data_IF_685042581318
#
_entry.id   IF_685042581318
#
_cell.length_a   1.000
_cell.length_b   1.000
_cell.length_c   1.000
_cell.angle_alpha   90.00
_cell.angle_beta   90.00
_cell.angle_gamma   90.00
#
_symmetry.space_group_name_H-M   'P 1'
#
loop_
_entity.id
_entity.type
_entity.pdbx_description
1 polymer ?
#
# COMPACT_ATOMS: atom_id res chain seq x y z
N UNK A 1 8.83 -23.93 -36.63
CA UNK A 1 10.17 -23.11 -36.31
C UNK A 1 9.48 -21.88 -35.46
N UNK A 2 9.63 -22.08 -34.43
CA UNK A 2 9.04 -21.37 -33.09
C UNK A 2 9.69 -20.03 -33.25
N UNK A 3 9.02 -18.84 -33.49
CA UNK A 3 9.35 -17.49 -33.33
C UNK A 3 10.06 -17.35 -31.97
N UNK A 4 11.67 -16.88 -32.10
CA UNK A 4 12.19 -16.73 -30.55
C UNK A 4 11.34 -15.11 -30.07
N UNK A 5 10.69 -15.27 -28.92
CA UNK A 5 10.37 -14.24 -28.39
C UNK A 5 11.33 -12.97 -28.07
N UNK A 6 11.73 -11.91 -28.74
CA UNK A 6 12.28 -10.95 -28.62
C UNK A 6 12.02 -10.40 -27.53
N UNK A 7 12.43 -10.47 -26.16
CA UNK A 7 12.08 -9.97 -24.78
C UNK A 7 12.39 -8.71 -25.31
N UNK A 8 11.83 -7.75 -24.35
CA UNK A 8 11.63 -6.33 -24.51
C UNK A 8 13.24 -5.91 -24.40
N UNK A 9 14.34 -5.19 -25.24
CA UNK A 9 15.22 -4.80 -24.84
C UNK A 9 15.67 -3.49 -23.93
N UNK A 10 15.17 -3.48 -22.81
CA UNK A 10 15.56 -2.16 -22.27
C UNK A 10 16.55 -1.04 -22.98
N UNK A 11 16.81 0.02 -23.49
CA UNK A 11 17.29 1.51 -23.44
C UNK A 11 17.52 2.58 -22.72
N UNK A 12 18.82 2.93 -22.84
CA UNK A 12 19.33 3.62 -22.14
C UNK A 12 18.15 5.05 -21.59
N UNK A 13 17.16 5.04 -22.50
CA UNK A 13 16.25 6.35 -22.32
C UNK A 13 14.92 5.52 -21.67
N UNK A 14 14.81 4.58 -21.46
CA UNK A 14 14.01 3.95 -20.87
C UNK A 14 14.43 3.50 -19.65
N UNK A 15 15.68 3.83 -19.02
CA UNK A 15 16.17 3.57 -17.49
C UNK A 15 16.61 4.95 -17.32
N UNK A 16 16.64 5.99 -18.06
CA UNK A 16 16.43 7.81 -17.89
C UNK A 16 14.71 7.75 -17.10
N UNK A 17 14.03 6.91 -17.86
CA UNK A 17 12.29 7.57 -17.76
C UNK A 17 12.04 7.10 -16.34
N UNK A 18 12.36 5.74 -16.30
CA UNK A 18 12.33 5.29 -15.27
C UNK A 18 12.63 6.14 -13.81
N UNK A 19 14.02 6.27 -13.85
CA UNK A 19 15.16 7.27 -12.56
C UNK A 19 14.46 8.19 -12.73
N UNK A 20 14.08 8.82 -13.50
CA UNK A 20 13.52 10.68 -13.54
C UNK A 20 11.88 10.26 -12.95
N UNK A 21 10.70 9.58 -13.09
CA UNK A 21 9.87 9.13 -12.38
C UNK A 21 9.82 8.88 -11.03
N UNK A 22 11.41 7.40 -10.43
CA UNK A 22 11.34 7.64 -9.06
C UNK A 22 11.88 9.01 -8.44
N UNK A 23 13.09 9.73 -9.00
CA UNK A 23 12.86 10.98 -8.69
C UNK A 23 11.77 11.67 -8.14
N UNK A 24 11.15 12.06 -9.27
CA UNK A 24 10.03 13.46 -9.36
C UNK A 24 8.77 12.65 -7.95
N UNK A 25 8.36 11.17 -8.28
CA UNK A 25 8.06 10.46 -6.99
C UNK A 25 8.47 10.84 -5.80
N UNK A 26 9.69 10.74 -5.55
CA UNK A 26 10.21 10.99 -4.26
C UNK A 26 10.39 12.57 -3.48
N UNK A 27 10.67 13.64 -5.12
CA UNK A 27 10.48 14.50 -4.52
C UNK A 27 9.38 15.14 -4.09
N UNK A 28 8.04 14.46 -4.86
CA UNK A 28 6.31 14.90 -4.26
C UNK A 28 6.25 14.25 -3.29
N UNK A 29 6.71 13.11 -2.75
CA UNK A 29 6.61 12.36 -0.92
C UNK A 29 8.11 13.25 -0.04
N UNK A 30 8.59 13.97 -0.46
CA UNK A 30 9.71 14.28 0.52
C UNK A 30 9.66 14.65 1.84
N UNK A 31 8.45 15.42 1.88
CA UNK A 31 8.16 15.51 3.41
C UNK A 31 7.08 14.15 4.16
N UNK A 32 6.91 13.50 3.11
CA UNK A 32 6.05 12.31 4.11
C UNK A 32 7.82 11.84 4.29
N UNK A 33 8.39 11.68 3.33
CA UNK A 33 9.92 10.38 3.63
C UNK A 33 10.65 10.48 4.39
N UNK A 34 10.71 12.28 4.64
CA UNK A 34 12.26 12.73 5.19
C UNK A 34 12.51 11.83 7.17
N UNK A 35 13.53 11.18 6.83
CA UNK A 35 13.85 10.84 7.84
C UNK A 35 13.98 11.13 9.29
N UNK A 36 13.47 13.07 9.18
CA UNK A 36 13.60 13.96 10.18
C UNK A 36 12.24 13.97 11.18
N UNK A 37 11.79 13.58 12.10
CA UNK A 37 10.65 13.31 12.50
C UNK A 37 10.00 14.85 12.72
N UNK A 38 11.00 15.74 12.97
CA UNK A 38 10.08 17.40 13.46
C UNK A 38 9.88 17.71 12.01
N UNK A 39 10.60 17.59 10.60
CA UNK A 39 10.10 18.13 9.69
C UNK A 39 9.11 16.96 8.78
N UNK A 40 8.42 16.10 8.99
CA UNK A 40 8.01 14.64 8.60
C UNK A 40 6.69 14.92 8.82
N UNK A 41 5.81 15.31 7.92
CA UNK A 41 4.19 15.50 7.49
C UNK A 41 3.26 13.84 7.53
N UNK A 42 2.21 13.35 8.18
CA UNK A 42 1.47 12.84 7.98
C UNK A 42 0.26 13.08 7.33
N UNK A 43 -0.49 12.09 6.26
CA UNK A 43 -1.86 12.30 5.70
C UNK A 43 -2.75 13.44 6.09
N UNK A 44 -3.46 14.41 6.06
CA UNK A 44 -4.23 14.90 6.19
C UNK A 44 -5.53 13.85 7.29
N UNK A 45 -6.02 14.34 8.43
CA UNK A 45 -7.15 13.51 8.41
C UNK A 45 -8.61 13.69 7.62
N UNK A 46 -9.19 12.78 7.40
CA UNK A 46 -9.79 12.75 6.57
C UNK A 46 -10.18 10.82 6.40
N UNK A 47 -10.67 10.51 4.91
CA UNK A 47 -11.44 9.15 4.87
C UNK A 47 -9.82 8.43 4.73
N UNK A 48 -9.04 8.90 4.63
CA UNK A 48 -7.77 8.04 4.59
C UNK A 48 -7.61 7.75 6.35
N UNK A 49 -7.53 8.11 7.23
CA UNK A 49 -7.57 7.79 8.79
C UNK A 49 -8.60 7.54 9.28
N UNK A 50 -9.88 7.99 8.67
CA UNK A 50 -11.50 7.57 9.62
C UNK A 50 -11.84 6.13 9.12
N UNK A 51 -11.36 5.94 7.85
CA UNK A 51 -12.40 5.21 7.08
C UNK A 51 -11.13 3.49 6.31
N UNK A 52 -9.83 4.23 5.68
CA UNK A 52 -9.02 3.26 5.46
C UNK A 52 -8.22 2.77 6.22
N UNK A 53 -7.91 3.50 7.25
CA UNK A 53 -7.05 2.81 8.20
C UNK A 53 -7.36 1.80 8.84
N UNK A 54 -8.88 2.50 9.87
CA UNK A 54 -9.67 1.12 10.75
C UNK A 54 -9.93 -0.29 9.67
N UNK A 55 -10.30 -0.11 8.54
CA UNK A 55 -10.38 -1.35 7.79
C UNK A 55 -9.02 -1.84 7.77
N UNK A 56 -8.15 -1.63 7.39
CA UNK A 56 -6.34 -2.25 7.19
C UNK A 56 -6.31 -2.59 8.95
N UNK A 57 -6.09 -1.70 9.95
CA UNK A 57 -6.43 -1.92 11.35
C UNK A 57 -6.90 -3.19 11.95
N UNK A 58 -8.53 -3.08 11.01
CA UNK A 58 -8.93 -4.68 11.17
C UNK A 58 -8.48 -6.35 10.40
N UNK A 59 -8.25 -5.57 9.68
CA UNK A 59 -8.12 -6.90 8.45
C UNK A 59 -6.60 -7.29 9.11
N UNK A 60 -5.26 -6.68 9.52
CA UNK A 60 -4.32 -6.92 9.57
C UNK A 60 -4.43 -7.31 11.09
N UNK A 61 -5.38 -7.26 12.17
CA UNK A 61 -5.54 -7.74 13.62
C UNK A 61 -6.31 -9.15 13.55
N UNK A 62 -7.12 -9.55 12.16
CA UNK A 62 -7.48 -10.98 12.00
C UNK A 62 -6.68 -11.58 11.63
N UNK A 63 -6.04 -11.08 10.12
CA UNK A 63 -4.65 -11.95 9.82
C UNK A 63 -3.88 -12.26 10.95
N UNK A 64 -3.18 -11.69 11.39
CA UNK A 64 -2.48 -11.89 12.84
C UNK A 64 -3.16 -12.87 13.59
N UNK A 65 -4.29 -13.02 14.20
CA UNK A 65 -4.89 -14.07 14.85
C UNK A 65 -5.28 -15.31 13.98
N UNK A 66 -4.99 -15.26 13.10
CA UNK A 66 -4.91 -16.72 12.16
C UNK A 66 -6.61 -16.60 11.47
N UNK A 67 -7.55 -15.65 11.61
CA UNK A 67 -8.37 -15.53 10.55
C UNK A 67 -8.64 -14.87 9.73
N UNK A 68 -9.92 -15.03 8.88
CA UNK A 68 -10.02 -14.19 7.41
C UNK A 68 -11.19 -13.08 7.81
N UNK A 69 -10.55 -12.06 7.40
CA UNK A 69 -11.64 -10.70 8.23
C UNK A 69 -12.86 -10.69 7.10
N UNK A 70 -13.80 -11.68 7.61
CA UNK A 70 -14.95 -11.42 6.68
C UNK A 70 -16.13 -11.08 7.47
N UNK A 71 -16.36 -10.82 8.87
CA UNK A 71 -17.52 -9.73 9.35
C UNK A 71 -16.50 -8.85 10.26
N UNK A 72 -16.99 -8.02 9.90
CA UNK A 72 -16.39 -6.88 10.61
C UNK A 72 -17.37 -6.30 11.76
N UNK A 73 -17.64 -6.43 13.32
CA UNK A 73 -18.04 -6.20 13.83
C UNK A 73 -18.42 -4.79 14.18
N UNK A 74 -19.32 -4.51 15.05
CA UNK A 74 -19.99 -2.85 15.42
C UNK A 74 -20.09 -2.15 14.15
N UNK A 75 -20.42 -2.90 13.12
CA UNK A 75 -21.62 -1.72 12.09
C UNK A 75 -22.32 -1.84 11.66
N UNK A 76 -23.50 -1.32 12.31
CA UNK A 76 -24.72 -1.65 12.13
C UNK A 76 -24.98 -3.80 12.17
N UNK A 77 -24.70 -3.86 13.79
CA UNK A 77 -24.91 -5.32 13.76
C UNK A 77 -23.80 -6.24 13.00
N UNK A 78 -22.95 -5.66 12.38
CA UNK A 78 -22.08 -6.38 12.06
C UNK A 78 -21.75 -6.19 9.81
N UNK A 79 -21.04 -6.14 9.62
CA UNK A 79 -20.63 -5.78 8.00
C UNK A 79 -19.69 -6.82 7.35
N UNK A 80 -20.31 -6.87 6.21
CA UNK A 80 -19.40 -8.40 4.91
C UNK A 80 -18.26 -7.59 4.64
N UNK A 81 -17.30 -7.61 5.34
CA UNK A 81 -16.10 -6.83 5.26
C UNK A 81 -15.23 -7.15 3.67
N UNK A 82 -15.44 -8.27 3.98
CA UNK A 82 -14.64 -9.49 2.23
C UNK A 82 -15.70 -8.85 1.15
N UNK A 83 -16.69 -8.13 0.93
CA UNK A 83 -17.51 -7.58 0.40
C UNK A 83 -17.19 -6.41 -0.20
N UNK A 84 -16.44 -6.00 0.82
CA UNK A 84 -16.20 -4.49 1.03
C UNK A 84 -14.89 -4.01 -0.11
N UNK A 85 -14.84 -3.25 -1.33
CA UNK A 85 -14.09 -2.75 -2.33
C UNK A 85 -13.08 -2.27 -1.88
N UNK A 86 -13.47 -1.18 -1.24
CA UNK A 86 -12.89 -0.10 -0.30
C UNK A 86 -11.66 -1.02 0.74
N UNK A 87 -12.32 -1.78 1.17
CA UNK A 87 -11.30 -2.58 2.39
C UNK A 87 -9.89 -3.48 1.51
N UNK A 88 -10.31 -3.43 0.48
CA UNK A 88 -9.08 -3.82 -0.07
C UNK A 88 -8.42 -5.33 -0.02
N UNK A 89 -9.40 -6.27 0.59
CA UNK A 89 -8.22 -7.25 1.42
C UNK A 89 -7.62 -8.29 0.58
N UNK A 90 -8.20 -8.25 -0.64
CA UNK A 90 -6.86 -9.56 -1.31
C UNK A 90 -6.61 -8.48 -2.16
N UNK A 91 -6.30 -6.85 -2.50
CA UNK A 91 -5.52 -6.27 -3.50
C UNK A 91 -4.06 -6.70 -3.05
N UNK A 92 -3.31 -7.16 -4.15
CA UNK A 92 -2.04 -7.36 -3.86
C UNK A 92 -0.66 -6.81 -3.08
N UNK A 93 -0.71 -5.43 -3.51
CA UNK A 93 0.17 -4.60 -2.01
C UNK A 93 -0.30 -4.96 -1.08
N UNK A 94 -1.86 -4.27 -0.23
CA UNK A 94 -2.77 -4.67 0.80
C UNK A 94 -1.94 -6.14 1.36
N UNK A 95 -1.83 -6.95 0.62
CA UNK A 95 -1.64 -8.23 0.97
C UNK A 95 -0.10 -8.38 1.31
N UNK A 96 0.89 -7.86 0.69
CA UNK A 96 1.92 -7.70 0.59
C UNK A 96 2.94 -6.74 2.16
N UNK A 97 2.15 -5.52 2.17
CA UNK A 97 2.16 -4.69 3.19
C UNK A 97 1.87 -5.51 4.46
N UNK A 98 0.60 -6.19 4.59
CA UNK A 98 0.59 -7.41 5.37
C UNK A 98 1.59 -8.18 5.88
N UNK A 99 1.79 -9.13 5.20
CA UNK A 99 3.02 -9.81 4.82
C UNK A 99 3.80 -9.57 5.66
N UNK A 100 4.50 -8.70 4.96
CA UNK A 100 5.60 -7.74 5.98
C UNK A 100 5.95 -7.35 7.36
N UNK A 101 4.73 -7.08 7.61
CA UNK A 101 4.11 -6.40 8.79
C UNK A 101 4.04 -7.65 9.78
N UNK A 102 3.25 -8.93 8.96
CA UNK A 102 3.49 -9.83 10.21
C UNK A 102 4.75 -10.77 10.63
N UNK A 103 5.32 -10.82 9.46
CA UNK A 103 6.69 -10.97 9.30
C UNK A 103 8.19 -10.30 10.30
N UNK A 104 7.55 -9.00 10.25
CA UNK A 104 8.58 -8.31 11.40
C UNK A 104 7.96 -8.12 12.84
N UNK A 105 6.36 -9.15 13.34
CA UNK A 105 6.16 -9.34 14.37
C UNK A 105 5.43 -7.68 14.99
N UNK A 106 4.84 -7.26 14.10
CA UNK A 106 4.42 -5.66 14.69
C UNK A 106 2.76 -6.29 14.85
N UNK A 107 2.50 -5.78 15.95
CA UNK A 107 1.72 -5.94 17.15
C UNK A 107 -0.17 -5.04 16.56
N UNK A 108 0.31 -4.10 15.49
CA UNK A 108 -0.60 -3.32 15.41
C UNK A 108 -0.22 -2.70 13.75
N UNK A 109 -1.50 -2.82 13.24
CA UNK A 109 -1.01 -1.95 11.94
C UNK A 109 -0.50 -0.62 11.97
N UNK A 110 0.50 -0.50 11.61
CA UNK A 110 0.51 1.77 11.81
C UNK A 110 0.43 2.65 10.43
N UNK A 111 -0.70 3.77 10.93
CA UNK A 111 -0.45 4.67 10.05
C UNK A 111 0.46 4.39 8.90
N UNK A 112 1.52 5.09 8.85
CA UNK A 112 2.72 5.10 8.01
C UNK A 112 2.90 3.65 7.15
N UNK A 113 2.37 2.59 7.36
CA UNK A 113 1.96 1.50 6.36
C UNK A 113 0.79 1.89 5.30
N UNK A 114 0.02 2.58 6.09
CA UNK A 114 -0.95 2.76 4.89
C UNK A 114 0.02 4.09 4.15
N UNK A 115 0.35 4.74 4.31
CA UNK A 115 0.85 6.01 3.78
C UNK A 115 1.71 5.85 2.91
N UNK A 116 3.03 4.54 3.28
CA UNK A 116 3.78 4.07 2.46
C UNK A 116 2.88 3.02 1.24
N UNK A 117 1.93 2.95 1.40
CA UNK A 117 1.44 1.82 0.45
C UNK A 117 0.41 2.39 -0.77
N UNK A 118 0.06 3.69 -0.23
CA UNK A 118 -0.79 5.03 -1.04
C UNK A 118 0.23 5.58 -1.79
N UNK A 119 1.40 5.80 -1.35
CA UNK A 119 2.99 6.65 -1.90
C UNK A 119 3.14 5.49 -3.04
N UNK A 120 3.92 3.85 -2.77
CA UNK A 120 4.13 3.05 -3.46
C UNK A 120 2.71 2.69 -4.55
N UNK A 121 1.68 2.67 -4.31
CA UNK A 121 0.86 2.57 -5.39
C UNK A 121 0.85 3.86 -6.84
N UNK A 122 1.04 4.80 -6.23
CA UNK A 122 1.59 6.34 -7.11
C UNK A 122 2.61 6.12 -8.34
N UNK A 123 3.70 5.39 -7.05
CA UNK A 123 4.67 5.39 -8.64
C UNK A 123 4.33 4.03 -9.06
N UNK A 124 3.74 2.66 -8.71
CA UNK A 124 3.29 1.49 -9.41
C UNK A 124 2.14 2.14 -10.43
N UNK A 125 1.39 3.12 -10.31
CA UNK A 125 0.95 3.67 -11.26
C UNK A 125 1.86 4.59 -12.68
N UNK A 126 2.93 5.52 -12.18
CA UNK A 126 3.64 6.28 -13.35
C UNK A 126 4.44 5.34 -13.78
N UNK A 127 4.79 3.94 -13.05
CA UNK A 127 5.68 2.78 -14.07
C UNK A 127 4.96 2.22 -15.42
N UNK A 128 3.80 1.96 -14.55
CA UNK A 128 2.58 0.87 -15.55
C UNK A 128 2.12 2.06 -16.75
N UNK A 129 1.81 3.06 -16.90
CA UNK A 129 1.49 3.82 -17.72
C UNK A 129 2.27 4.19 -18.69
#
# INVERSE_FOLDING_TARGET
MAKKDDAPKWNRRDLLAVAVLITLWGLFFWRYLTPDELDRVAFPLGDFTYHFYPYRTFAFGELRAGRLPQWMPCTFSGYPFVAEPQAAVFYPPALLNFLILLAAGVARFPLRALEMEAMLHVLLASLMT
#
